data_IF_391989474357
#
_entry.id   IF_391989474357
#
_cell.length_a   1.000
_cell.length_b   1.000
_cell.length_c   1.000
_cell.angle_alpha   90.00
_cell.angle_beta   90.00
_cell.angle_gamma   90.00
#
_symmetry.space_group_name_H-M   'P 1'
#
loop_
_entity.id
_entity.type
_entity.pdbx_description
1 polymer ?
#
# COMPACT_ATOMS: atom_id res chain seq x y z
N UNK A 1 35.83 3.65 -23.66
CA UNK A 1 35.12 4.15 -22.66
C UNK A 1 33.85 2.99 -23.06
N UNK A 2 34.01 2.21 -21.61
CA UNK A 2 32.95 1.11 -21.30
C UNK A 2 31.65 1.34 -20.64
N UNK A 3 30.56 1.13 -21.42
CA UNK A 3 29.47 0.42 -20.10
C UNK A 3 28.58 1.35 -19.17
N UNK A 4 27.37 2.08 -19.42
CA UNK A 4 26.85 2.30 -18.49
C UNK A 4 25.84 0.66 -18.13
N UNK A 5 26.01 0.67 -16.81
CA UNK A 5 25.64 -1.04 -16.13
C UNK A 5 24.42 -0.17 -15.35
N UNK A 6 23.45 -0.42 -14.97
CA UNK A 6 22.61 -1.79 -14.41
C UNK A 6 21.70 -0.29 -13.31
N UNK A 7 20.89 0.09 -14.00
CA UNK A 7 19.36 -0.27 -12.96
C UNK A 7 18.69 -0.72 -13.74
N UNK A 8 18.74 -2.58 -13.08
CA UNK A 8 17.61 -3.55 -13.05
C UNK A 8 16.34 -2.84 -12.32
N UNK A 9 15.56 -2.49 -12.56
CA UNK A 9 14.05 -2.81 -11.23
C UNK A 9 14.29 -4.32 -11.23
N UNK A 10 14.04 -4.43 -9.84
CA UNK A 10 14.12 -5.97 -9.42
C UNK A 10 12.55 -6.20 -9.18
N UNK A 11 12.30 -6.90 -10.41
CA UNK A 11 11.23 -7.54 -11.20
C UNK A 11 11.45 -9.11 -10.35
N UNK A 12 10.82 -9.22 -9.22
CA UNK A 12 11.19 -10.79 -8.87
C UNK A 12 10.91 -12.00 -9.80
N UNK A 13 11.24 -13.15 -9.96
CA UNK A 13 11.18 -13.97 -10.61
C UNK A 13 9.91 -14.35 -10.34
N UNK A 14 9.16 -14.29 -9.59
CA UNK A 14 7.59 -14.99 -9.12
C UNK A 14 6.78 -13.63 -10.41
N UNK A 15 6.92 -12.45 -10.05
CA UNK A 15 6.39 -11.16 -11.04
C UNK A 15 6.00 -11.75 -12.48
N UNK A 16 7.53 -11.87 -12.77
CA UNK A 16 7.94 -12.20 -14.42
C UNK A 16 6.96 -13.68 -14.85
N UNK A 17 6.97 -14.63 -13.70
CA UNK A 17 5.82 -16.05 -14.06
C UNK A 17 4.60 -15.69 -14.04
N UNK A 18 3.94 -14.38 -13.69
CA UNK A 18 2.38 -14.18 -13.66
C UNK A 18 1.89 -13.92 -14.90
N UNK A 19 2.92 -13.02 -15.96
CA UNK A 19 2.61 -12.64 -17.08
C UNK A 19 2.79 -13.64 -18.22
N UNK A 20 2.97 -15.21 -18.02
CA UNK A 20 3.53 -16.03 -19.33
C UNK A 20 2.87 -17.50 -19.10
N UNK A 21 1.74 -18.08 -18.51
CA UNK A 21 0.94 -18.93 -18.71
C UNK A 21 -0.55 -18.81 -19.68
N UNK A 22 -0.80 -19.17 -20.78
CA UNK A 22 -2.42 -18.92 -21.11
C UNK A 22 -3.39 -20.05 -20.25
N UNK A 23 -4.26 -19.12 -19.85
CA UNK A 23 -5.22 -20.56 -19.01
C UNK A 23 -6.23 -20.72 -19.98
N UNK A 24 -6.68 -22.04 -19.72
CA UNK A 24 -7.45 -22.95 -20.38
C UNK A 24 -8.88 -22.07 -20.69
N UNK A 25 -10.04 -21.75 -21.30
CA UNK A 25 -11.18 -21.14 -21.60
C UNK A 25 -12.22 -21.82 -20.70
N UNK A 26 -12.28 -21.56 -19.30
CA UNK A 26 -13.11 -21.51 -18.41
C UNK A 26 -14.65 -20.70 -18.72
N UNK A 27 -15.96 -21.25 -19.17
CA UNK A 27 -17.06 -20.91 -19.39
C UNK A 27 -17.33 -19.04 -18.17
N UNK A 28 -17.34 -18.73 -19.10
CA UNK A 28 -17.48 -17.11 -18.89
C UNK A 28 -18.84 -16.79 -18.08
N UNK A 29 -18.78 -16.90 -16.85
CA UNK A 29 -20.06 -16.13 -16.13
C UNK A 29 -19.83 -14.55 -16.71
N UNK A 30 -21.08 -14.25 -17.27
CA UNK A 30 -21.15 -13.05 -17.61
C UNK A 30 -21.41 -11.93 -16.58
N UNK A 31 -20.08 -11.60 -16.27
CA UNK A 31 -19.80 -10.03 -15.42
C UNK A 31 -20.89 -8.98 -15.86
N UNK A 32 -21.34 -7.99 -14.78
CA UNK A 32 -22.20 -7.15 -15.53
C UNK A 32 -21.59 -6.25 -16.16
N UNK A 33 -22.62 -5.48 -17.13
CA UNK A 33 -21.63 -4.96 -18.45
C UNK A 33 -21.56 -3.75 -18.28
N UNK A 34 -20.14 -3.31 -17.88
CA UNK A 34 -19.31 -2.04 -18.36
C UNK A 34 -19.74 -0.70 -18.24
N UNK A 35 -20.28 -0.74 -19.01
CA UNK A 35 -21.79 0.15 -19.65
C UNK A 35 -22.88 0.45 -18.85
N UNK A 36 -23.05 -0.02 -18.59
CA UNK A 36 -24.40 0.13 -17.10
C UNK A 36 -23.62 0.84 -15.81
N UNK A 37 -22.26 0.08 -15.56
CA UNK A 37 -22.10 0.89 -14.24
C UNK A 37 -21.23 1.96 -14.47
N UNK A 38 -22.18 3.08 -13.75
CA UNK A 38 -21.37 4.32 -13.56
C UNK A 38 -20.00 4.60 -13.44
N UNK A 39 -19.34 4.35 -12.54
CA UNK A 39 -18.38 4.02 -11.82
C UNK A 39 -17.27 4.11 -13.03
N UNK A 40 -17.36 2.86 -14.18
CA UNK A 40 -16.70 2.15 -14.92
C UNK A 40 -16.25 2.90 -16.67
N UNK A 41 -18.12 2.71 -16.63
CA UNK A 41 -18.54 3.41 -18.47
C UNK A 41 -17.66 4.41 -18.66
N UNK A 42 -17.19 4.69 -20.28
CA UNK A 42 -16.89 5.65 -20.41
C UNK A 42 -17.26 7.57 -20.50
N UNK A 43 -16.72 8.12 -19.31
CA UNK A 43 -17.04 9.47 -18.87
C UNK A 43 -16.40 10.45 -20.17
N UNK A 44 -17.30 11.24 -20.51
CA UNK A 44 -16.18 12.13 -21.40
C UNK A 44 -16.13 13.99 -20.83
N UNK A 45 -16.72 13.90 -19.61
CA UNK A 45 -16.33 14.94 -18.74
C UNK A 45 -15.61 14.70 -17.21
N UNK A 46 -14.62 13.80 -17.60
CA UNK A 46 -13.73 12.93 -16.58
C UNK A 46 -12.54 13.97 -16.37
N UNK A 47 -12.03 14.94 -17.37
CA UNK A 47 -11.10 15.84 -16.95
C UNK A 47 -11.56 17.40 -16.10
N UNK A 48 -12.74 17.71 -16.03
CA UNK A 48 -13.09 18.88 -15.77
C UNK A 48 -13.85 18.31 -13.96
N UNK A 49 -13.56 18.95 -12.72
CA UNK A 49 -13.86 19.10 -11.46
C UNK A 49 -15.26 18.72 -11.48
N UNK A 50 -15.45 20.43 -11.98
CA UNK A 50 -17.11 21.15 -11.70
C UNK A 50 -18.17 20.52 -12.77
N UNK A 51 -19.69 20.76 -12.70
CA UNK A 51 -20.30 20.87 -11.22
C UNK A 51 -19.47 19.30 -10.29
N UNK A 52 -19.61 19.18 -9.34
CA UNK A 52 -19.72 18.10 -8.66
C UNK A 52 -20.70 16.80 -8.52
N UNK A 53 -20.51 15.96 -9.02
CA UNK A 53 -21.96 14.73 -9.11
C UNK A 53 -21.66 14.37 -8.02
N UNK A 54 -20.76 13.31 -7.37
CA UNK A 54 -20.42 12.57 -6.27
C UNK A 54 -20.32 13.04 -5.14
N UNK A 55 -21.28 13.50 -4.58
CA UNK A 55 -20.71 14.56 -3.00
C UNK A 55 -20.01 13.94 -2.28
N UNK A 56 -20.26 12.67 -1.87
CA UNK A 56 -19.90 11.41 -0.40
C UNK A 56 -18.43 11.23 -0.98
N UNK A 57 -18.24 10.87 -2.67
CA UNK A 57 -17.32 10.56 -2.78
C UNK A 57 -16.18 11.69 -2.83
N UNK A 58 -17.00 13.45 -3.43
CA UNK A 58 -15.90 14.16 -3.26
C UNK A 58 -15.37 14.51 -1.30
N UNK A 59 -16.63 14.56 -0.56
CA UNK A 59 -16.45 14.38 1.03
C UNK A 59 -14.94 13.25 1.13
N UNK A 60 -14.94 12.23 0.87
CA UNK A 60 -13.83 11.12 1.40
C UNK A 60 -12.32 12.02 0.28
N UNK A 61 -12.32 12.38 -0.52
CA UNK A 61 -11.45 13.37 -1.10
C UNK A 61 -11.16 14.20 -0.08
N UNK A 62 -11.97 15.35 0.14
CA UNK A 62 -11.54 16.11 0.90
C UNK A 62 -10.94 15.92 2.50
N UNK A 63 -11.59 14.98 2.97
CA UNK A 63 -10.98 14.30 4.16
C UNK A 63 -9.85 13.86 4.04
N UNK A 64 -9.35 12.79 3.22
CA UNK A 64 -8.16 12.39 2.60
C UNK A 64 -6.77 13.88 2.22
N UNK A 65 -7.55 14.85 1.93
CA UNK A 65 -6.62 15.91 2.01
C UNK A 65 -6.51 17.02 3.05
N UNK A 66 -7.25 16.60 3.51
CA UNK A 66 -7.27 18.19 4.95
C UNK A 66 -6.40 16.90 6.04
N UNK A 67 -6.15 15.35 5.67
CA UNK A 67 -5.24 14.75 6.28
C UNK A 67 -4.20 14.69 5.92
N UNK A 68 -3.16 15.35 5.28
CA UNK A 68 -2.09 15.13 4.45
C UNK A 68 -1.12 15.96 5.37
N UNK A 69 0.07 14.81 5.39
CA UNK A 69 1.36 15.06 6.24
C UNK A 69 2.76 14.62 5.30
N UNK A 70 4.02 15.01 5.83
CA UNK A 70 5.04 14.48 5.37
C UNK A 70 5.92 13.04 6.71
N UNK A 71 6.88 12.70 5.91
CA UNK A 71 7.49 12.24 6.44
C UNK A 71 8.99 12.84 7.53
N UNK A 72 8.91 14.25 7.28
CA UNK A 72 9.87 15.10 8.11
C UNK A 72 8.80 15.52 8.92
N UNK A 73 7.77 15.09 9.13
CA UNK A 73 6.97 15.90 10.49
C UNK A 73 7.00 14.61 11.49
N UNK A 74 7.49 13.64 11.44
CA UNK A 74 7.58 12.86 12.23
C UNK A 74 9.58 12.86 12.69
N UNK A 75 9.43 12.85 14.25
CA UNK A 75 10.71 13.14 15.17
C UNK A 75 11.49 11.80 15.09
N UNK A 76 12.00 11.28 14.88
CA UNK A 76 12.70 9.78 15.18
C UNK A 76 14.02 10.16 16.10
N UNK A 77 14.19 11.11 16.56
CA UNK A 77 15.46 11.70 17.70
C UNK A 77 15.85 10.99 18.11
N UNK A 78 14.65 10.09 18.74
CA UNK A 78 14.92 9.32 20.47
C UNK A 78 14.41 8.34 19.84
N UNK A 79 14.17 7.94 18.97
CA UNK A 79 13.83 6.35 18.72
C UNK A 79 15.06 5.29 18.25
N UNK A 80 16.00 5.96 18.39
CA UNK A 80 17.29 5.42 18.17
C UNK A 80 17.70 4.44 19.60
N UNK A 81 17.82 5.66 20.77
CA UNK A 81 17.92 4.98 22.66
C UNK A 81 16.77 4.23 22.75
N UNK A 82 15.76 4.10 22.55
CA UNK A 82 14.80 3.44 22.53
C UNK A 82 14.70 2.07 21.97
N UNK A 83 15.64 2.00 20.45
CA UNK A 83 15.37 1.16 20.07
C UNK A 83 16.55 0.09 20.44
N UNK A 84 17.71 0.49 21.21
CA UNK A 84 18.79 0.22 21.65
C UNK A 84 18.68 -0.59 22.73
N UNK A 85 17.33 0.01 23.59
CA UNK A 85 16.94 -0.57 25.01
C UNK A 85 16.05 -1.74 24.86
N UNK A 86 15.36 -2.35 23.72
CA UNK A 86 14.69 -3.24 23.52
C UNK A 86 14.96 -4.16 23.42
N UNK A 87 14.28 -5.46 24.09
CA UNK A 87 14.71 -6.61 24.09
C UNK A 87 14.86 -7.32 22.68
N UNK A 88 16.09 -8.45 22.58
CA UNK A 88 16.32 -9.03 20.99
C UNK A 88 14.53 -9.58 20.00
N UNK A 89 13.87 -10.21 21.06
CA UNK A 89 12.71 -10.42 20.72
C UNK A 89 11.83 -9.13 19.86
N UNK A 90 11.59 -8.24 20.41
CA UNK A 90 11.32 -6.87 20.39
C UNK A 90 11.44 -5.98 19.40
N UNK A 91 13.07 -6.25 18.99
CA UNK A 91 13.23 -5.86 17.80
C UNK A 91 13.73 -6.55 16.94
N UNK A 92 13.39 -8.34 16.73
CA UNK A 92 12.90 -8.71 15.67
C UNK A 92 11.29 -8.48 15.09
N UNK A 93 10.68 -8.41 16.10
CA UNK A 93 9.58 -8.57 16.05
C UNK A 93 9.30 -7.48 15.17
N UNK A 94 9.62 -6.22 15.40
CA UNK A 94 9.34 -5.06 14.79
C UNK A 94 10.14 -4.34 13.68
N UNK A 95 11.42 -5.31 13.60
CA UNK A 95 11.86 -5.42 12.16
C UNK A 95 10.93 -5.78 10.91
N UNK A 96 10.63 -7.26 11.50
CA UNK A 96 10.09 -7.92 10.87
C UNK A 96 8.13 -7.83 9.83
N UNK A 97 7.85 -6.70 10.70
CA UNK A 97 6.68 -5.85 11.11
C UNK A 97 7.37 -4.58 9.76
N UNK A 98 7.91 -4.07 9.98
CA UNK A 98 8.15 -2.79 8.98
C UNK A 98 8.84 -3.46 8.00
N UNK A 99 9.69 -4.66 7.48
CA UNK A 99 9.83 -5.28 6.32
C UNK A 99 8.53 -5.61 4.86
N UNK A 100 7.08 -6.05 6.39
CA UNK A 100 6.45 -6.40 5.55
C UNK A 100 5.51 -5.13 4.85
N UNK A 101 5.91 -3.76 5.86
CA UNK A 101 4.91 -2.77 5.81
C UNK A 101 5.49 -1.75 4.55
N UNK A 102 7.05 -1.60 4.52
CA UNK A 102 8.05 -1.22 3.40
C UNK A 102 7.70 -1.96 2.12
N UNK A 103 7.32 -3.16 1.76
CA UNK A 103 6.68 -3.92 0.98
C UNK A 103 5.29 -3.87 0.37
N UNK A 104 4.82 -3.97 0.83
CA UNK A 104 3.28 -3.90 1.16
C UNK A 104 2.73 -2.43 0.44
N UNK A 105 2.72 -1.32 0.47
CA UNK A 105 2.54 0.15 0.09
C UNK A 105 2.89 -0.22 -1.54
N UNK A 106 4.26 -0.64 -1.58
CA UNK A 106 4.70 -0.31 -3.15
C UNK A 106 3.60 -1.55 -3.95
N UNK A 107 2.92 -2.66 -3.24
CA UNK A 107 2.34 -3.23 -4.29
C UNK A 107 0.89 -2.51 -4.34
N UNK A 108 0.37 -1.92 -3.34
CA UNK A 108 -0.69 -1.32 -2.91
C UNK A 108 -1.06 0.34 -4.31
N UNK A 109 0.04 0.79 -4.24
CA UNK A 109 0.25 1.65 -4.84
C UNK A 109 0.31 1.23 -6.83
N UNK A 110 1.08 0.00 -6.88
CA UNK A 110 1.31 -0.55 -8.41
C UNK A 110 -0.13 -0.59 -8.58
N UNK A 111 -0.91 -1.50 -7.64
CA UNK A 111 -2.65 -1.68 -8.18
C UNK A 111 -3.16 -0.64 -8.41
N UNK A 112 -3.14 0.98 -7.34
CA UNK A 112 -3.80 2.02 -7.66
C UNK A 112 -3.39 2.18 -9.14
N UNK A 113 -2.53 2.75 -9.65
CA UNK A 113 -1.88 3.24 -10.84
C UNK A 113 -2.29 2.55 -12.00
N UNK A 114 -1.84 1.07 -11.64
CA UNK A 114 -2.12 0.24 -13.11
C UNK A 114 -3.79 -0.10 -13.16
N UNK A 115 -4.47 -0.71 -12.51
CA UNK A 115 -5.68 -0.90 -12.42
C UNK A 115 -6.80 0.28 -11.90
N UNK A 116 -7.12 0.78 -10.85
CA UNK A 116 -7.93 1.29 -10.44
C UNK A 116 -8.26 2.63 -10.87
N UNK A 117 -6.89 3.41 -10.86
CA UNK A 117 -7.26 4.65 -11.28
C UNK A 117 -7.13 4.58 -12.83
N UNK A 118 -7.09 3.51 -13.72
CA UNK A 118 -7.50 3.56 -14.92
C UNK A 118 -8.48 3.10 -15.46
N UNK A 119 -8.88 2.15 -14.49
CA UNK A 119 -10.66 1.89 -14.66
C UNK A 119 -11.73 2.49 -14.83
N UNK A 120 -11.47 3.31 -13.44
CA UNK A 120 -12.44 4.31 -12.85
C UNK A 120 -12.73 5.88 -13.37
N UNK A 121 -13.63 6.02 -14.33
CA UNK A 121 -14.30 7.12 -15.02
C UNK A 121 -14.81 8.06 -14.37
N UNK A 122 -14.97 7.96 -13.03
CA UNK A 122 -15.59 9.24 -12.28
C UNK A 122 -14.53 10.43 -11.54
N UNK A 123 -14.56 11.54 -11.62
CA UNK A 123 -13.51 12.97 -11.38
C UNK A 123 -13.00 12.36 -9.70
N UNK A 124 -14.00 12.69 -9.55
CA UNK A 124 -14.47 12.14 -8.00
C UNK A 124 -13.50 11.50 -7.04
N UNK A 125 -13.74 10.36 -7.45
CA UNK A 125 -13.21 9.26 -7.02
C UNK A 125 -11.66 8.89 -7.53
N UNK A 126 -10.94 9.62 -8.57
CA UNK A 126 -9.86 9.78 -9.76
C UNK A 126 -9.24 10.74 -8.51
N UNK A 127 -9.77 11.58 -7.78
CA UNK A 127 -8.99 12.66 -6.82
C UNK A 127 -8.86 12.09 -5.98
N UNK A 128 -9.72 10.98 -5.43
CA UNK A 128 -9.25 10.37 -3.84
C UNK A 128 -8.03 9.56 -4.21
N UNK A 129 -8.09 8.63 -5.53
CA UNK A 129 -7.32 7.50 -5.94
C UNK A 129 -5.65 8.88 -6.36
N UNK A 130 -5.62 9.90 -6.88
CA UNK A 130 -4.36 10.19 -6.95
C UNK A 130 -3.78 10.68 -5.62
N UNK A 131 -4.82 11.04 -4.50
CA UNK A 131 -4.27 11.95 -3.14
C UNK A 131 -3.70 10.20 -2.28
N UNK A 132 -4.33 8.97 -2.37
CA UNK A 132 -3.95 7.80 -1.73
C UNK A 132 -2.78 7.66 -2.54
N UNK A 133 -2.39 7.49 -3.85
CA UNK A 133 -1.05 7.18 -4.17
C UNK A 133 0.04 8.30 -4.18
N UNK A 134 -0.44 9.67 -3.59
CA UNK A 134 0.50 10.32 -2.91
C UNK A 134 0.78 9.95 -1.62
N UNK A 135 -0.10 9.51 -0.89
CA UNK A 135 -0.49 9.08 0.41
C UNK A 135 0.51 7.74 0.80
N UNK A 136 0.53 7.11 -0.08
CA UNK A 136 1.15 5.54 -0.10
C UNK A 136 2.92 5.88 -0.45
N UNK A 137 3.20 6.41 -1.23
CA UNK A 137 4.60 7.04 -1.67
C UNK A 137 5.03 7.62 -0.18
N UNK A 138 4.39 8.38 0.72
CA UNK A 138 4.95 8.80 2.10
C UNK A 138 4.92 7.76 3.11
N UNK A 139 3.84 7.08 3.19
CA UNK A 139 3.93 5.50 3.91
C UNK A 139 5.22 4.91 3.74
N UNK A 140 5.61 4.47 2.34
CA UNK A 140 7.07 3.71 2.04
C UNK A 140 8.02 4.42 2.13
N UNK A 141 7.90 5.95 1.75
CA UNK A 141 9.30 6.80 2.65
C UNK A 141 9.40 6.55 3.88
N UNK A 142 8.54 6.31 4.98
CA UNK A 142 8.22 6.74 6.51
C UNK A 142 8.57 5.36 6.79
N UNK A 143 8.21 3.87 6.05
CA UNK A 143 8.50 2.55 6.36
C UNK A 143 10.37 2.23 6.42
N UNK A 144 10.98 2.84 4.82
CA UNK A 144 12.17 2.99 4.83
C UNK A 144 12.93 3.91 5.84
N UNK A 145 12.82 4.89 6.08
CA UNK A 145 13.37 5.79 6.82
C UNK A 145 13.25 5.20 8.66
N UNK A 146 12.16 4.80 8.87
CA UNK A 146 11.98 4.04 10.49
C UNK A 146 13.14 1.87 10.03
N UNK A 147 13.30 1.97 9.07
CA UNK A 147 14.24 0.71 8.86
C UNK A 147 15.80 1.38 8.71
N UNK A 148 16.21 2.47 8.30
CA UNK A 148 17.49 3.16 7.81
C UNK A 148 17.51 3.45 9.76
N UNK A 149 17.10 4.07 10.14
CA UNK A 149 17.07 4.37 11.58
C UNK A 149 17.42 3.12 12.70
N UNK A 150 16.59 2.63 12.30
CA UNK A 150 16.64 1.43 13.31
C UNK A 150 18.06 0.41 13.02
N UNK A 151 18.02 -0.27 12.01
CA UNK A 151 18.98 -1.20 11.14
C UNK A 151 20.19 -0.51 10.65
N UNK A 152 20.87 -0.73 11.84
CA UNK A 152 22.55 -0.16 11.21
C UNK A 152 23.35 -1.17 10.43
N UNK A 153 22.95 -1.96 10.16
CA UNK A 153 23.80 -3.29 9.56
C UNK A 153 23.18 -3.22 8.08
N UNK A 154 24.14 -3.24 7.36
CA UNK A 154 23.81 -3.19 6.07
C UNK A 154 23.03 -4.33 5.14
N UNK A 155 23.62 -5.32 5.74
CA UNK A 155 23.21 -6.55 5.40
C UNK A 155 21.69 -7.00 5.81
N UNK A 156 21.84 -6.90 7.20
CA UNK A 156 20.32 -6.86 7.44
C UNK A 156 19.62 -5.98 6.85
N UNK A 157 19.45 -4.61 6.64
CA UNK A 157 18.57 -3.88 5.89
C UNK A 157 18.30 -4.09 4.49
N UNK A 158 19.36 -4.48 3.69
CA UNK A 158 19.33 -5.29 2.36
C UNK A 158 18.12 -6.48 2.22
N UNK A 159 18.61 -7.35 4.01
CA UNK A 159 17.42 -8.75 3.77
C UNK A 159 15.91 -8.10 3.72
N UNK A 160 15.80 -7.19 5.13
CA UNK A 160 14.85 -6.49 5.53
C UNK A 160 13.81 -5.80 3.84
N UNK A 161 14.64 -4.55 3.35
CA UNK A 161 13.77 -4.11 1.75
C UNK A 161 13.36 -5.50 0.98
N UNK A 162 14.63 -6.34 1.10
CA UNK A 162 13.93 -7.75 -0.21
C UNK A 162 12.76 -8.26 0.57
N UNK A 163 12.15 -8.35 1.73
CA UNK A 163 11.06 -9.11 2.00
C UNK A 163 10.26 -9.93 1.12
N UNK A 164 9.68 -9.59 0.50
CA UNK A 164 9.06 -10.22 -0.16
C UNK A 164 10.06 -11.49 -1.13
N UNK A 165 11.37 -11.54 -1.32
CA UNK A 165 12.18 -12.69 -1.96
C UNK A 165 12.74 -13.20 -0.97
N UNK A 166 13.53 -12.78 0.51
CA UNK A 166 13.34 -13.85 1.52
C UNK A 166 12.81 -13.94 2.84
N UNK A 167 11.79 -13.33 2.86
CA UNK A 167 10.62 -13.90 4.30
C UNK A 167 9.26 -14.56 3.79
N UNK A 168 9.56 -15.73 4.08
CA UNK A 168 8.44 -16.61 3.59
C UNK A 168 6.84 -16.06 4.02
N UNK A 169 6.96 -15.50 5.27
CA UNK A 169 5.53 -14.72 5.96
C UNK A 169 5.37 -13.60 5.21
N UNK A 170 5.97 -12.93 4.84
CA UNK A 170 5.60 -12.04 3.73
C UNK A 170 5.64 -11.82 2.87
N UNK A 171 5.96 -12.73 2.24
CA UNK A 171 6.02 -13.35 0.64
C UNK A 171 4.74 -13.76 0.13
N UNK A 172 4.36 -14.71 1.35
CA UNK A 172 2.88 -15.10 0.98
C UNK A 172 1.60 -14.23 1.20
N UNK A 173 1.76 -13.01 1.59
CA UNK A 173 0.89 -11.95 1.85
C UNK A 173 1.23 -10.97 0.21
N UNK A 174 2.60 -10.85 0.10
CA UNK A 174 2.45 -9.89 -1.34
C UNK A 174 2.36 -11.37 -2.65
N UNK A 175 2.12 -12.27 -2.61
CA UNK A 175 2.37 -13.21 -3.70
C UNK A 175 0.12 -13.05 -3.86
N UNK A 176 -0.46 -13.35 -2.31
CA UNK A 176 -1.60 -13.04 -2.60
C UNK A 176 -2.07 -11.36 -3.13
N UNK A 177 -1.46 -10.59 -2.58
CA UNK A 177 -2.07 -9.29 -3.06
C UNK A 177 -1.89 -8.92 -4.71
N UNK A 178 -0.44 -9.53 -5.20
CA UNK A 178 -0.36 -9.89 -6.60
C UNK A 178 -0.80 -10.17 -7.44
N UNK A 179 -1.69 -11.19 -7.07
CA UNK A 179 -2.30 -11.83 -7.83
C UNK A 179 -4.06 -11.30 -8.15
N UNK A 180 -4.28 -10.38 -7.08
CA UNK A 180 -5.63 -9.71 -7.86
C UNK A 180 -5.46 -8.61 -8.80
N UNK A 181 -3.89 -8.06 -8.98
CA UNK A 181 -3.44 -6.93 -9.68
C UNK A 181 -3.37 -7.52 -11.15
N UNK A 182 -2.76 -8.70 -11.19
CA UNK A 182 -2.61 -9.67 -12.38
C UNK A 182 -4.15 -9.98 -13.26
N UNK A 183 -4.72 -10.51 -12.12
CA UNK A 183 -6.18 -11.19 -12.84
C UNK A 183 -7.10 -10.77 -13.21
N UNK A 184 -6.92 -10.83 -14.55
CA UNK A 184 -7.98 -9.87 -15.83
C UNK A 184 -8.82 -10.58 -16.06
N UNK A 185 -9.51 -11.62 -15.23
CA UNK A 185 -10.61 -12.09 -15.22
C UNK A 185 -11.73 -11.86 -14.14
N UNK A 186 -10.74 -11.68 -12.54
CA UNK A 186 -11.34 -10.77 -11.35
C UNK A 186 -12.32 -9.55 -12.06
N UNK A 187 -13.40 -9.23 -11.45
CA UNK A 187 -14.37 -8.00 -11.74
C UNK A 187 -13.57 -6.85 -10.87
N UNK A 188 -14.00 -5.61 -11.27
CA UNK A 188 -13.40 -4.51 -10.24
C UNK A 188 -14.27 -4.81 -8.88
N UNK A 189 -15.22 -4.69 -8.54
CA UNK A 189 -15.82 -5.11 -7.44
C UNK A 189 -14.89 -6.41 -6.47
N UNK A 190 -14.65 -7.34 -7.05
CA UNK A 190 -13.80 -8.44 -6.32
C UNK A 190 -12.60 -8.32 -5.82
N UNK A 191 -11.85 -7.25 -6.94
CA UNK A 191 -10.41 -6.78 -6.71
C UNK A 191 -10.76 -5.51 -5.50
N UNK A 192 -11.67 -4.86 -5.79
CA UNK A 192 -11.91 -3.80 -5.03
C UNK A 192 -11.74 -4.06 -2.99
N UNK A 193 -12.83 -5.32 -2.99
CA UNK A 193 -12.71 -5.94 -2.04
C UNK A 193 -11.45 -7.03 -1.65
N UNK A 194 -10.70 -6.87 -2.49
CA UNK A 194 -9.64 -7.86 -2.58
C UNK A 194 -8.52 -7.04 -1.64
N UNK A 195 -8.55 -5.32 -2.04
CA UNK A 195 -7.46 -4.39 -1.91
C UNK A 195 -7.99 -3.34 -0.53
N UNK A 196 -9.18 -3.84 -0.46
CA UNK A 196 -9.84 -3.15 1.24
C UNK A 196 -9.64 -4.30 1.97
N UNK A 197 -9.28 -5.45 1.64
CA UNK A 197 -8.71 -6.65 2.86
C UNK A 197 -7.13 -6.57 3.33
N UNK A 198 -6.71 -6.04 1.88
CA UNK A 198 -4.88 -5.73 1.81
C UNK A 198 -4.93 -4.64 3.37
N UNK A 199 -5.55 -3.20 2.92
CA UNK A 199 -5.23 -2.21 3.68
C UNK A 199 -5.96 -2.29 4.83
N UNK A 200 -7.25 -2.73 5.09
CA UNK A 200 -7.67 -3.15 6.61
C UNK A 200 -7.32 -4.47 7.11
N UNK A 201 -7.18 -5.70 6.57
CA UNK A 201 -6.98 -6.56 7.09
C UNK A 201 -5.71 -6.93 7.16
N UNK A 202 -4.70 -7.18 6.34
CA UNK A 202 -3.74 -7.30 6.22
C UNK A 202 -2.46 -6.62 7.00
N UNK A 203 -2.75 -5.53 7.66
CA UNK A 203 -2.97 -4.40 8.20
C UNK A 203 -2.91 -4.56 9.92
N UNK A 204 -3.89 -4.24 9.95
CA UNK A 204 -4.79 -4.54 11.74
C UNK A 204 -4.08 -4.70 12.73
N UNK A 205 -3.38 -6.49 12.56
CA UNK A 205 -2.31 -6.87 13.48
C UNK A 205 -1.08 -6.16 13.75
N UNK A 206 -0.72 -5.97 12.40
CA UNK A 206 0.61 -5.11 12.84
C UNK A 206 0.31 -3.45 13.40
N UNK A 207 -0.85 -2.85 12.59
CA UNK A 207 -1.23 -1.48 13.41
C UNK A 207 -1.52 -1.80 14.91
N UNK A 208 -2.09 -2.88 15.30
CA UNK A 208 -2.83 -3.19 17.10
C UNK A 208 -1.29 -3.65 17.77
N UNK A 209 -0.21 -4.17 17.22
CA UNK A 209 1.17 -4.78 17.73
C UNK A 209 1.91 -3.25 18.26
N UNK A 210 1.63 -2.36 17.07
CA UNK A 210 2.28 -0.85 17.17
C UNK A 210 2.10 0.10 18.51
N UNK A 211 0.72 -0.14 18.36
CA UNK A 211 -0.18 0.21 19.28
C UNK A 211 0.64 -0.14 20.94
N UNK A 212 0.38 -1.40 20.74
CA UNK A 212 0.37 -1.92 22.21
C UNK A 212 1.86 -1.28 22.74
N UNK A 213 2.92 -0.71 21.78
CA UNK A 213 4.17 -0.44 21.93
C UNK A 213 4.07 1.13 22.73
N UNK A 214 2.69 1.70 21.78
CA UNK A 214 3.06 3.00 22.72
C UNK A 214 2.09 2.93 23.97
N UNK A 215 1.22 2.06 23.97
CA UNK A 215 0.97 1.69 25.26
C UNK A 215 2.04 1.51 26.51
N UNK A 216 2.93 0.72 26.24
CA UNK A 216 4.21 0.56 27.09
C UNK A 216 5.13 1.78 27.15
N UNK A 217 5.05 3.22 26.43
CA UNK A 217 5.34 4.26 26.07
C UNK A 217 7.13 4.09 25.59
N UNK A 218 6.77 2.93 24.52
CA UNK A 218 7.71 2.59 23.41
C UNK A 218 7.99 3.51 22.10
N UNK A 219 9.54 3.57 21.53
CA UNK A 219 9.74 3.70 20.00
C UNK A 219 8.04 5.13 19.91
N UNK A 220 8.45 6.08 20.08
CA UNK A 220 7.70 7.16 19.99
C UNK A 220 7.35 7.62 18.51
N UNK A 221 8.70 8.25 18.10
CA UNK A 221 8.47 7.82 16.38
C UNK A 221 8.06 7.06 15.43
N UNK A 222 7.90 5.66 15.98
CA UNK A 222 7.24 4.93 14.97
C UNK A 222 6.00 4.59 15.73
N UNK A 223 5.44 4.82 16.87
CA UNK A 223 3.85 4.79 17.35
C UNK A 223 3.61 6.20 16.56
N UNK A 224 4.16 7.18 16.38
CA UNK A 224 3.14 8.53 16.04
C UNK A 224 3.29 8.43 14.48
N UNK A 225 4.46 7.65 13.65
CA UNK A 225 4.38 7.34 12.17
C UNK A 225 2.94 6.26 12.12
N UNK A 226 2.91 5.79 12.96
CA UNK A 226 1.46 4.31 13.15
C UNK A 226 0.36 5.17 13.15
N UNK A 227 0.46 5.99 13.94
CA UNK A 227 -1.08 6.70 13.98
C UNK A 227 -1.79 7.30 12.64
N UNK A 228 -0.79 8.45 12.37
CA UNK A 228 -1.24 8.96 10.93
C UNK A 228 -1.55 7.64 9.81
N UNK A 229 -0.47 6.66 9.45
CA UNK A 229 -0.49 5.57 8.59
C UNK A 229 -2.03 5.09 8.94
N UNK A 230 -1.86 4.77 10.08
CA UNK A 230 -3.53 3.77 10.16
C UNK A 230 -4.89 4.45 10.45
N UNK A 231 -4.45 5.76 10.49
CA UNK A 231 -5.87 6.31 9.65
C UNK A 231 -5.78 7.11 8.81
N UNK A 232 -4.75 6.96 8.04
CA UNK A 232 -5.10 6.99 6.69
C UNK A 232 -5.71 5.73 5.63
N UNK A 233 -4.61 4.29 6.22
CA UNK A 233 -5.61 3.29 5.96
C UNK A 233 -6.73 2.88 6.21
N UNK A 234 -7.71 3.24 7.03
CA UNK A 234 -8.54 3.38 7.81
C UNK A 234 -9.52 4.09 7.05
N UNK A 235 -9.00 5.41 6.57
CA UNK A 235 -9.95 6.11 5.32
C UNK A 235 -10.06 5.45 3.81
N UNK A 236 -8.61 4.62 3.52
CA UNK A 236 -8.47 3.81 2.03
C UNK A 236 -9.73 2.72 2.14
N UNK A 237 -9.53 2.45 2.97
CA UNK A 237 -10.82 1.14 3.32
C UNK A 237 -12.36 1.84 3.44
N UNK A 238 -12.03 2.62 4.23
CA UNK A 238 -13.43 3.15 3.63
C UNK A 238 -14.10 3.40 2.93
N UNK A 239 -13.01 4.19 1.77
CA UNK A 239 -13.51 4.46 0.37
C UNK A 239 -13.40 3.34 -0.32
N UNK A 240 -12.41 2.38 -0.14
CA UNK A 240 -12.84 0.87 -1.34
C UNK A 240 -14.36 0.55 -0.49
N UNK A 241 -15.04 0.58 0.30
CA UNK A 241 -16.65 0.17 1.01
C UNK A 241 -17.59 1.30 0.01
N UNK A 242 -17.03 2.53 0.06
CA UNK A 242 -18.19 3.56 -0.72
C UNK A 242 -18.28 2.96 -2.15
#
# INVERSE_FOLDING_TARGET
PPSLSGTRVLASKTARRIFQEPAEPKTKVLGPNVEDEPLLRENPRRFVIFPIEYHDIWQMYKKAEASFWTAEEVDLSKDIQHWDSLKPEERYFISHVLAFFAASDGIVNENLVERFSQEVQITEARCFYGFQIAMENIHSEMYSLLIDTYIKDSKEREFLFNAIETMPCVKKKADWALRWIGDKEATYGERVVAFAAVEGIFFSGSFASIFWLKKRGLMPGLTFSNELISRDEGLHCDFACL
#
